data_IF_381918467688
#
_entry.id   IF_381918467688
#
_cell.length_a   1.000
_cell.length_b   1.000
_cell.length_c   1.000
_cell.angle_alpha   90.00
_cell.angle_beta   90.00
_cell.angle_gamma   90.00
#
_symmetry.space_group_name_H-M   'P 1'
#
loop_
_entity.id
_entity.type
_entity.pdbx_description
1 polymer ?
#
# COMPACT_ATOMS: atom_id res chain seq x y z
N UNK A 1 2.24 35.27 -8.27
CA UNK A 1 1.36 35.25 -6.85
C UNK A 1 1.11 33.56 -6.21
N UNK A 2 1.73 33.31 -5.65
CA UNK A 2 2.37 31.81 -5.42
C UNK A 2 1.32 31.05 -4.69
N UNK A 3 0.34 30.59 -4.91
CA UNK A 3 -0.54 30.08 -3.81
C UNK A 3 -0.19 28.42 -3.48
N UNK A 4 0.55 28.41 -2.60
CA UNK A 4 1.12 27.13 -1.92
C UNK A 4 -0.10 26.77 -1.62
N UNK A 5 -0.94 26.47 -1.75
CA UNK A 5 -2.15 25.44 -0.96
C UNK A 5 -1.82 24.37 -0.36
N UNK A 6 -2.15 24.26 0.93
CA UNK A 6 -2.07 23.68 2.03
C UNK A 6 -2.32 21.96 1.40
N UNK A 7 -1.41 21.16 1.40
CA UNK A 7 -1.69 19.90 0.24
C UNK A 7 -2.19 18.76 1.70
N UNK A 8 -3.32 18.92 1.41
CA UNK A 8 -4.51 17.78 2.09
C UNK A 8 -3.87 16.65 2.29
N UNK A 9 -3.19 16.44 3.63
CA UNK A 9 -2.96 15.11 4.05
C UNK A 9 -3.63 14.11 4.18
N UNK A 10 -4.49 13.38 2.81
CA UNK A 10 -5.52 12.56 3.10
C UNK A 10 -4.91 11.65 2.43
N UNK A 11 -4.27 11.07 3.93
CA UNK A 11 -3.26 9.49 3.96
C UNK A 11 -2.93 9.08 5.24
N UNK A 12 -4.38 8.65 6.12
CA UNK A 12 -4.61 7.64 7.12
C UNK A 12 -3.46 6.75 6.88
N UNK A 13 -2.07 6.58 7.60
CA UNK A 13 -1.28 5.93 7.61
C UNK A 13 -1.62 4.66 7.89
N UNK A 14 -2.25 3.12 7.62
CA UNK A 14 -2.11 1.99 9.00
C UNK A 14 -0.79 1.21 8.64
N UNK A 15 -0.41 1.05 9.78
CA UNK A 15 0.85 -0.27 10.21
C UNK A 15 0.15 -1.55 10.50
N UNK A 16 0.41 -1.95 9.70
CA UNK A 16 0.07 -3.86 9.73
C UNK A 16 1.30 -4.65 9.69
N UNK A 17 1.54 -5.42 10.84
CA UNK A 17 2.21 -6.26 11.34
C UNK A 17 1.89 -7.50 11.19
N UNK A 18 2.37 -8.41 10.64
CA UNK A 18 2.04 -9.59 10.26
C UNK A 18 2.31 -10.21 11.44
N UNK A 19 1.38 -11.45 11.13
CA UNK A 19 1.39 -12.52 12.50
C UNK A 19 3.10 -12.83 13.15
N UNK A 20 3.95 -13.32 12.04
CA UNK A 20 5.42 -13.24 12.36
C UNK A 20 5.75 -12.07 13.34
N UNK A 21 5.37 -10.86 13.00
CA UNK A 21 6.22 -9.38 13.83
C UNK A 21 6.78 -8.96 12.96
N UNK A 22 7.31 -9.25 11.67
CA UNK A 22 8.58 -8.91 11.48
C UNK A 22 8.18 -7.93 10.17
N UNK A 23 6.74 -7.93 9.23
CA UNK A 23 6.43 -6.84 8.47
C UNK A 23 6.28 -5.48 8.73
N UNK A 24 6.48 -4.46 8.83
CA UNK A 24 6.43 -3.14 8.99
C UNK A 24 5.78 -2.81 7.50
N UNK A 25 4.04 -2.54 7.41
CA UNK A 25 3.74 -2.35 5.96
C UNK A 25 3.16 -0.87 6.43
N UNK A 26 3.53 0.19 5.67
CA UNK A 26 3.05 1.77 6.29
C UNK A 26 1.99 1.81 4.72
N UNK A 27 0.92 1.76 4.93
CA UNK A 27 0.10 1.70 3.69
C UNK A 27 -0.86 2.85 3.63
N UNK A 28 -1.42 4.04 2.85
CA UNK A 28 -2.41 4.68 2.85
C UNK A 28 -3.82 3.86 2.65
N UNK A 29 -4.50 4.85 3.69
CA UNK A 29 -5.93 5.05 3.30
C UNK A 29 -6.36 5.79 2.89
N UNK A 30 -7.60 5.72 1.67
CA UNK A 30 -8.43 6.89 0.76
C UNK A 30 -9.88 6.23 0.52
N UNK A 31 -10.44 6.61 1.11
CA UNK A 31 -11.69 6.64 1.01
C UNK A 31 -12.11 4.72 1.07
N UNK A 32 -11.70 4.42 2.53
CA UNK A 32 -12.07 3.07 2.11
C UNK A 32 -10.79 2.05 1.61
N UNK A 33 -10.01 2.99 0.85
CA UNK A 33 -9.62 2.02 -0.40
C UNK A 33 -7.73 1.95 0.18
N UNK A 34 -7.55 0.64 0.47
CA UNK A 34 -6.03 0.80 0.72
C UNK A 34 -5.55 0.71 -0.64
N UNK A 35 -4.34 1.76 -0.40
CA UNK A 35 -3.28 1.82 -1.35
C UNK A 35 -2.16 1.04 -0.87
N UNK A 36 -1.50 0.13 -1.84
CA UNK A 36 -0.53 -0.83 -1.20
C UNK A 36 0.73 -0.68 -2.86
N UNK A 37 1.73 -0.64 -2.70
CA UNK A 37 2.98 -1.22 -3.54
C UNK A 37 2.67 -2.90 -3.90
N UNK A 38 3.13 -2.85 -5.11
CA UNK A 38 2.98 -4.62 -5.83
C UNK A 38 3.74 -5.31 -4.72
N UNK A 39 5.07 -5.13 -4.54
CA UNK A 39 6.11 -4.89 -3.41
C UNK A 39 5.34 -5.42 -1.86
N UNK A 40 4.77 -4.59 -1.48
CA UNK A 40 3.79 -4.56 -0.56
C UNK A 40 2.78 -5.72 -0.38
N UNK A 41 1.95 -6.08 -1.62
CA UNK A 41 1.45 -6.61 -1.81
C UNK A 41 1.89 -8.13 -1.99
N UNK A 42 3.04 -8.54 -2.69
CA UNK A 42 3.73 -10.04 -2.46
C UNK A 42 4.32 -9.90 -1.25
N UNK A 43 4.52 -9.19 -0.44
CA UNK A 43 5.12 -9.62 1.23
C UNK A 43 4.07 -9.90 2.10
N UNK A 44 2.63 -9.56 1.87
CA UNK A 44 1.74 -9.29 2.62
C UNK A 44 0.84 -10.91 2.14
N UNK A 45 1.21 -11.47 0.80
CA UNK A 45 0.55 -12.41 0.39
C UNK A 45 1.76 -13.52 0.75
N UNK A 46 2.98 -13.50 0.71
CA UNK A 46 3.95 -14.53 0.95
C UNK A 46 4.33 -14.52 -0.65
N UNK A 47 4.23 -14.23 -1.73
CA UNK A 47 4.64 -14.77 -3.12
C UNK A 47 5.55 -13.77 -3.51
N UNK A 48 5.91 -13.47 -4.78
CA UNK A 48 6.74 -12.60 -5.66
C UNK A 48 5.92 -11.51 -6.32
N UNK A 49 6.52 -10.65 -6.29
CA UNK A 49 5.97 -9.48 -7.57
C UNK A 49 5.33 -9.81 -8.81
N UNK A 50 6.65 -10.56 -9.50
CA UNK A 50 6.04 -11.29 -10.61
C UNK A 50 4.53 -12.18 -10.56
N UNK A 51 4.59 -12.66 -9.50
CA UNK A 51 2.88 -13.52 -9.17
C UNK A 51 1.70 -12.70 -9.36
N UNK A 52 1.79 -11.35 -8.31
CA UNK A 52 1.40 -10.57 -8.06
C UNK A 52 0.70 -9.58 -9.73
N UNK A 53 1.79 -9.41 -10.54
CA UNK A 53 1.50 -8.98 -11.74
C UNK A 53 1.18 -9.84 -12.67
N UNK A 54 1.38 -11.19 -12.41
CA UNK A 54 0.45 -12.17 -13.53
C UNK A 54 -1.17 -11.87 -13.72
N UNK A 55 -1.47 -11.50 -11.74
CA UNK A 55 -2.53 -11.75 -11.59
C UNK A 55 -3.23 -10.57 -11.69
N UNK A 56 -2.75 -9.37 -11.53
CA UNK A 56 -3.08 -7.95 -12.02
C UNK A 56 -3.53 -8.29 -13.35
N UNK A 57 -2.81 -8.54 -14.48
CA UNK A 57 -2.64 -8.65 -15.71
C UNK A 57 -3.75 -9.60 -16.35
N UNK A 58 -4.14 -10.84 -15.51
CA UNK A 58 -5.06 -12.22 -15.97
C UNK A 58 -7.14 -11.19 -15.31
N UNK A 59 -6.84 -10.22 -14.48
CA UNK A 59 -8.23 -10.03 -14.60
C UNK A 59 -8.77 -9.15 -15.54
#
# INVERSE_FOLDING_TARGET
>A
MNELTPKKSDGEFLLYQTEDGQVKLEVRLQNETVWLTQQMVAELFQTTVPNISMHIRNI
#
